data_IF_070800447180
#
_entry.id   IF_070800447180
#
_cell.length_a   1.000
_cell.length_b   1.000
_cell.length_c   1.000
_cell.angle_alpha   90.00
_cell.angle_beta   90.00
_cell.angle_gamma   90.00
#
_symmetry.space_group_name_H-M   'P 1'
#
loop_
_entity.id
_entity.type
_entity.pdbx_description
1 polymer ?
#
# COMPACT_ATOMS: atom_id res chain seq x y z
N UNK A 1 0.01 -22.51 -1.76
CA UNK A 1 0.26 -20.93 -2.48
C UNK A 1 -0.35 -19.90 -1.51
N UNK A 2 0.56 -19.16 -1.63
CA UNK A 2 0.51 -18.12 -0.77
C UNK A 2 -1.08 -17.19 -1.24
N UNK A 3 -1.59 -16.46 -0.53
CA UNK A 3 -2.34 -15.62 -1.03
C UNK A 3 -2.39 -14.47 -0.46
N UNK A 4 -1.48 -14.22 -1.61
CA UNK A 4 -0.79 -12.59 -1.45
C UNK A 4 -0.01 -12.38 -3.21
N UNK A 5 0.23 -10.82 -3.11
CA UNK A 5 0.90 -10.27 -3.85
C UNK A 5 1.39 -9.07 -3.60
N UNK A 6 2.78 -9.05 -3.72
CA UNK A 6 3.67 -7.98 -2.80
C UNK A 6 4.61 -7.40 -4.22
N UNK A 7 5.14 -5.98 -4.06
CA UNK A 7 6.12 -5.30 -4.43
C UNK A 7 6.97 -4.51 -3.69
N UNK A 8 8.21 -4.11 -4.54
CA UNK A 8 9.17 -4.23 -3.20
C UNK A 8 10.13 -2.85 -3.95
N UNK A 9 10.25 -1.62 -3.52
CA UNK A 9 11.20 -0.22 -4.27
C UNK A 9 12.26 0.49 -3.37
N UNK A 10 13.42 0.65 -3.47
CA UNK A 10 14.18 1.81 -2.71
C UNK A 10 13.70 3.11 -2.97
N UNK A 11 13.30 3.99 -2.41
CA UNK A 11 12.75 5.40 -2.66
C UNK A 11 13.60 6.50 -2.01
N UNK A 12 14.30 7.42 -2.42
CA UNK A 12 14.84 7.88 -2.03
C UNK A 12 14.65 9.14 -0.73
N UNK A 13 14.16 8.47 0.16
CA UNK A 13 13.04 9.32 1.06
C UNK A 13 13.09 8.53 2.36
N UNK A 14 13.39 9.67 3.75
CA UNK A 14 13.49 8.89 5.21
C UNK A 14 12.23 8.19 5.28
N UNK A 15 11.94 6.85 5.96
CA UNK A 15 10.62 6.32 6.59
C UNK A 15 9.81 6.93 6.76
N UNK A 16 10.16 8.40 7.74
CA UNK A 16 9.48 9.18 7.95
C UNK A 16 8.25 9.98 7.25
N UNK A 17 9.19 10.92 6.10
CA UNK A 17 8.35 11.20 4.95
C UNK A 17 7.35 10.17 4.11
N UNK A 18 7.96 9.35 3.91
CA UNK A 18 7.03 8.16 3.43
C UNK A 18 6.02 7.90 4.09
N UNK A 19 6.29 7.63 5.37
CA UNK A 19 4.99 7.02 6.47
C UNK A 19 3.68 8.19 6.98
N UNK A 20 4.13 9.89 6.77
CA UNK A 20 2.93 10.55 6.81
C UNK A 20 2.36 10.81 5.51
N UNK A 21 2.86 10.45 4.40
CA UNK A 21 2.27 10.10 3.24
C UNK A 21 1.28 9.70 3.37
N UNK A 22 1.35 7.66 3.79
CA UNK A 22 0.98 7.23 4.05
C UNK A 22 -0.29 6.89 5.01
N UNK A 23 -0.25 8.14 6.21
CA UNK A 23 -1.15 8.07 6.93
C UNK A 23 -2.24 9.71 6.92
N UNK A 24 -1.86 10.22 5.76
CA UNK A 24 -2.61 11.41 5.06
C UNK A 24 -3.70 10.67 4.41
N UNK A 25 -5.16 10.57 4.36
CA UNK A 25 -6.15 9.91 3.67
C UNK A 25 -6.09 10.97 2.08
N UNK A 26 -5.87 12.51 2.62
CA UNK A 26 -5.49 13.20 1.25
C UNK A 26 -4.94 13.09 0.10
N UNK A 27 -3.41 12.37 0.34
CA UNK A 27 -2.37 11.80 -0.51
C UNK A 27 -2.58 10.32 -1.16
N UNK A 28 -4.03 9.43 -0.29
CA UNK A 28 -3.86 7.85 -0.84
C UNK A 28 -4.45 8.35 -2.57
N UNK A 29 -5.27 8.92 -3.19
CA UNK A 29 -5.48 8.64 -4.46
C UNK A 29 -3.76 9.09 -5.49
N UNK A 30 -3.16 9.98 -4.35
CA UNK A 30 -2.02 10.01 -5.44
C UNK A 30 -0.63 8.70 -5.57
N UNK A 31 -1.14 7.96 -4.35
CA UNK A 31 -0.25 6.54 -4.03
C UNK A 31 -1.04 5.29 -4.69
N UNK A 32 -2.54 5.81 -5.16
CA UNK A 32 -3.43 4.55 -5.60
C UNK A 32 -3.14 3.87 -6.88
N UNK A 33 -1.84 2.89 -7.37
CA UNK A 33 -1.26 2.40 -8.57
C UNK A 33 -2.75 1.76 -9.29
N UNK A 34 -4.35 1.67 -8.43
CA UNK A 34 -5.24 0.83 -9.00
C UNK A 34 -5.91 2.05 -9.59
N UNK A 35 -6.01 3.33 -9.23
CA UNK A 35 -7.37 3.93 -9.51
C UNK A 35 -8.68 4.02 -9.24
N UNK A 36 -8.91 3.29 -8.26
CA UNK A 36 -9.68 2.94 -7.59
C UNK A 36 -10.33 3.91 -6.34
N UNK A 37 -9.00 4.47 -5.73
CA UNK A 37 -8.90 5.32 -4.25
C UNK A 37 -9.49 6.31 -4.47
N UNK A 38 -10.53 7.18 -3.96
CA UNK A 38 -10.84 8.18 -3.60
C UNK A 38 -10.07 8.86 -2.57
N UNK A 39 -9.90 10.46 -2.58
CA UNK A 39 -9.82 11.11 -1.83
C UNK A 39 -10.73 11.51 -0.53
N UNK A 40 -9.92 10.77 0.66
CA UNK A 40 -10.76 10.62 2.15
C UNK A 40 -10.98 12.10 2.69
N UNK A 41 -11.46 12.74 3.48
CA UNK A 41 -11.46 14.03 4.41
C UNK A 41 -10.73 12.92 5.34
N UNK A 42 -10.24 13.60 6.33
CA UNK A 42 -9.31 12.88 7.80
C UNK A 42 -10.59 12.02 8.63
N UNK A 43 -11.61 12.76 8.48
CA UNK A 43 -13.22 12.42 9.14
C UNK A 43 -13.86 11.45 8.27
N UNK A 44 -13.54 11.03 7.16
CA UNK A 44 -14.03 10.15 6.48
C UNK A 44 -13.27 9.16 5.99
N UNK A 45 -12.31 8.72 6.37
CA UNK A 45 -11.54 6.92 6.30
C UNK A 45 -12.44 5.94 6.70
N UNK A 46 -13.98 6.29 6.02
CA UNK A 46 -14.49 5.23 5.89
C UNK A 46 -15.54 4.68 4.51
N UNK A 47 -14.22 4.27 3.69
CA UNK A 47 -14.20 3.48 3.13
C UNK A 47 -14.29 1.92 3.82
N UNK A 48 -14.65 1.83 4.57
CA UNK A 48 -15.01 0.65 5.56
C UNK A 48 -13.37 0.00 5.71
N UNK A 49 -12.31 0.51 6.21
CA UNK A 49 -11.22 0.50 5.44
C UNK A 49 -10.98 0.55 7.31
N UNK A 50 -9.82 -0.52 8.33
CA UNK A 50 -9.85 -0.44 9.49
C UNK A 50 -8.25 -0.58 9.50
N UNK A 51 -7.66 0.40 10.18
CA UNK A 51 -6.03 -0.09 10.67
C UNK A 51 -6.15 -1.41 11.68
N UNK A 52 -5.39 -2.41 10.89
CA UNK A 52 -5.18 -3.85 12.07
C UNK A 52 -3.73 -3.88 12.46
N UNK A 53 -2.56 -3.39 11.50
CA UNK A 53 -1.03 -3.65 12.10
C UNK A 53 -0.82 -1.47 11.98
N UNK A 54 -0.27 -1.02 12.85
CA UNK A 54 0.49 0.03 12.88
C UNK A 54 1.88 0.11 13.92
N UNK A 55 2.80 0.52 12.86
CA UNK A 55 4.29 0.61 13.99
C UNK A 55 4.78 1.94 13.00
N UNK A 56 4.71 3.27 14.10
CA UNK A 56 5.40 4.46 13.43
C UNK A 56 6.33 4.29 12.04
N UNK A 57 6.43 5.16 11.27
CA UNK A 57 7.83 4.95 10.65
C UNK A 57 8.04 3.43 10.42
N UNK A 58 7.43 2.43 10.28
CA UNK A 58 8.05 1.02 9.77
C UNK A 58 6.93 0.09 9.05
N UNK A 59 5.73 -0.18 9.53
CA UNK A 59 4.62 -0.55 9.47
C UNK A 59 2.90 -0.16 9.48
N UNK A 60 2.23 0.04 8.24
CA UNK A 60 0.91 0.85 8.52
C UNK A 60 0.08 -0.72 7.34
N UNK A 61 -0.99 -1.15 7.98
CA UNK A 61 -1.87 -2.10 7.08
C UNK A 61 -3.38 -1.67 7.59
N UNK A 62 -3.96 -1.66 6.48
CA UNK A 62 -5.76 -1.18 6.50
C UNK A 62 -6.05 -2.64 5.98
N UNK A 63 -7.28 -3.06 6.85
CA UNK A 63 -8.80 -4.59 6.09
C UNK A 63 -9.77 -3.13 5.29
N UNK A 64 -9.55 -4.10 4.53
CA UNK A 64 -11.18 -3.54 4.00
C UNK A 64 -12.17 -4.57 4.33
N UNK A 65 -13.15 -3.88 3.81
CA UNK A 65 -14.70 -4.42 4.43
C UNK A 65 -14.65 -5.81 4.02
N UNK A 66 -14.19 -6.36 3.22
CA UNK A 66 -14.49 -7.50 2.75
C UNK A 66 -13.35 -8.34 2.96
N UNK A 67 -12.69 -7.97 3.78
CA UNK A 67 -11.31 -9.02 5.06
C UNK A 67 -9.85 -9.31 4.43
N UNK A 68 -10.02 -8.74 2.88
CA UNK A 68 -8.23 -8.58 2.43
C UNK A 68 -7.68 -7.03 2.76
N UNK A 69 -6.64 -6.94 3.11
CA UNK A 69 -5.31 -6.37 3.58
C UNK A 69 -4.58 -5.69 2.44
N UNK A 70 -4.41 -4.71 3.13
CA UNK A 70 -3.23 -3.53 2.14
C UNK A 70 -2.11 -3.14 3.10
N UNK A 71 -0.85 -3.91 2.74
CA UNK A 71 0.48 -3.63 3.56
C UNK A 71 1.35 -2.85 3.67
N UNK A 72 1.75 -2.07 4.04
CA UNK A 72 3.24 -1.05 3.72
C UNK A 72 3.95 -1.33 4.47
N UNK A 73 5.40 -1.61 4.33
CA UNK A 73 6.43 -2.22 5.43
C UNK A 73 7.07 -1.14 5.00
N UNK A 74 7.81 -0.30 5.81
CA UNK A 74 9.24 0.59 5.35
C UNK A 74 10.54 0.50 6.35
N UNK A 75 11.53 -0.24 5.79
CA UNK A 75 12.95 -0.05 6.50
C UNK A 75 14.38 0.90 5.76
N UNK A 76 14.62 0.97 6.70
CA UNK A 76 15.96 1.94 5.93
C UNK A 76 16.91 1.03 5.23
N UNK A 77 17.22 1.60 4.24
CA UNK A 77 18.18 0.97 3.58
C UNK A 77 18.99 2.28 2.57
N UNK A 78 20.12 1.54 2.13
CA UNK A 78 20.96 2.25 1.27
C UNK A 78 20.94 2.91 0.18
N UNK A 79 20.60 4.26 0.30
CA UNK A 79 19.53 5.19 -0.52
C UNK A 79 18.29 6.09 -0.26
N UNK A 80 17.69 5.23 0.52
CA UNK A 80 16.68 5.67 1.45
C UNK A 80 16.26 4.88 2.11
N UNK A 81 14.68 4.04 1.27
CA UNK A 81 13.88 3.40 2.28
C UNK A 81 13.54 2.34 1.60
N UNK A 82 13.65 1.04 1.81
CA UNK A 82 13.29 -0.19 1.26
C UNK A 82 11.41 0.10 1.43
N UNK A 83 10.15 -0.02 0.56
CA UNK A 83 9.17 0.06 0.21
C UNK A 83 8.66 -1.14 0.16
N UNK A 84 7.96 -1.89 0.82
CA UNK A 84 7.02 -2.99 0.61
C UNK A 84 5.69 -2.75 0.36
N UNK A 85 5.09 -3.15 -0.70
CA UNK A 85 3.58 -3.00 -0.88
C UNK A 85 3.09 -4.08 -1.09
N UNK A 86 1.89 -4.73 -0.20
CA UNK A 86 1.36 -6.21 -0.47
C UNK A 86 -0.46 -5.93 0.05
N UNK A 87 -0.51 -6.78 -1.21
CA UNK A 87 -1.99 -7.55 -1.23
C UNK A 87 -2.36 -8.17 -0.54
N UNK A 88 -2.70 -8.62 0.67
CA UNK A 88 -3.08 -10.03 1.33
C UNK A 88 -4.48 -10.41 1.47
N UNK A 89 -5.30 -11.21 0.59
CA UNK A 89 -6.37 -11.77 0.96
C UNK A 89 -6.60 -13.08 1.26
N UNK A 90 -5.87 -13.36 2.34
CA UNK A 90 -5.61 -14.77 2.67
C UNK A 90 -6.94 -14.95 4.17
N UNK A 91 -7.45 -13.39 4.63
CA UNK A 91 -8.10 -13.19 5.59
C UNK A 91 -9.19 -12.52 4.73
N UNK A 92 -9.63 -12.48 3.54
CA UNK A 92 -10.89 -12.34 2.64
C UNK A 92 -11.84 -13.28 2.70
N UNK A 93 -13.26 -13.00 2.68
CA UNK A 93 -14.12 -13.71 2.91
C UNK A 93 -14.51 -14.76 1.42
N UNK A 94 -14.01 -14.43 0.67
CA UNK A 94 -14.00 -15.90 -0.65
C UNK A 94 -12.49 -15.74 -1.19
N UNK A 95 -11.53 -16.45 -0.44
CA UNK A 95 -9.84 -16.74 -0.87
C UNK A 95 -10.09 -16.76 -2.02
N UNK A 96 -10.95 -18.01 -2.15
CA UNK A 96 -10.52 -19.01 -3.54
C UNK A 96 -10.97 -18.40 -4.76
N UNK A 97 -12.18 -17.34 -4.55
CA UNK A 97 -12.52 -16.85 -6.09
C UNK A 97 -11.91 -15.94 -6.36
N UNK A 98 -11.14 -15.03 -5.46
CA UNK A 98 -9.85 -14.24 -5.50
C UNK A 98 -8.57 -14.61 -6.01
N UNK A 99 -8.39 -15.81 -5.74
CA UNK A 99 -7.24 -16.90 -6.59
C UNK A 99 -7.46 -17.12 -7.82
N UNK A 100 -9.15 -17.08 -8.27
CA UNK A 100 -8.84 -18.14 -9.48
C UNK A 100 -9.40 -16.91 -10.65
N UNK A 101 -9.30 -15.74 -9.91
CA UNK A 101 -9.89 -14.08 -10.92
C UNK A 101 -8.47 -13.61 -11.76
N UNK A 102 -9.01 -12.56 -12.09
CA UNK A 102 -7.93 -11.68 -12.30
C UNK A 102 -7.58 -10.54 -11.38
N UNK A 103 -7.95 -10.73 -10.24
CA UNK A 103 -7.41 -9.81 -8.86
C UNK A 103 -5.83 -10.27 -8.80
N UNK A 104 -5.97 -10.85 -8.61
CA UNK A 104 -3.65 -10.98 -8.07
C UNK A 104 -3.00 -10.80 -8.91
N UNK A 105 -3.60 -10.95 -9.86
CA UNK A 105 -2.59 -10.12 -11.28
C UNK A 105 -2.64 -8.69 -11.80
N UNK A 106 -4.03 -8.44 -11.54
CA UNK A 106 -4.29 -6.63 -11.50
C UNK A 106 -3.87 -6.09 -10.26
N UNK A 107 -3.79 -6.33 -9.11
CA UNK A 107 -3.25 -6.03 -8.04
C UNK A 107 -1.49 -5.81 -7.76
N UNK A 108 -0.96 -7.01 -8.41
CA UNK A 108 0.46 -6.77 -8.45
C UNK A 108 0.83 -5.62 -9.98
N UNK A 109 0.49 -5.83 -10.80
CA UNK A 109 0.67 -4.76 -11.60
C UNK A 109 0.14 -3.14 -10.86
N UNK A 110 -0.89 -2.79 -9.87
CA UNK A 110 -1.15 -1.91 -9.38
C UNK A 110 0.05 -1.59 -8.04
N UNK A 111 0.06 -2.77 -7.43
CA UNK A 111 1.17 -2.29 -6.89
C UNK A 111 2.73 -1.76 -7.51
N UNK A 112 3.38 -2.17 -8.34
CA UNK A 112 4.47 -1.87 -9.36
C UNK A 112 3.74 -0.40 -9.49
N UNK A 113 2.68 0.11 -9.98
CA UNK A 113 2.46 1.62 -10.42
C UNK A 113 2.02 2.32 -9.14
N UNK A 114 2.72 2.07 -7.72
CA UNK A 114 1.69 3.01 -7.27
C UNK A 114 3.48 2.74 -6.48
N UNK A 115 3.86 1.99 -6.35
CA UNK A 115 5.52 2.48 -6.21
C UNK A 115 6.46 3.04 -7.05
N UNK A 116 6.09 3.48 -8.13
CA UNK A 116 6.64 3.77 -9.46
C UNK A 116 5.92 5.32 -9.07
N UNK A 117 4.73 5.87 -8.36
CA UNK A 117 4.39 6.93 -8.05
C UNK A 117 4.64 7.41 -6.99
N UNK A 118 4.99 6.73 -6.21
CA UNK A 118 5.70 6.90 -4.91
C UNK A 118 7.44 6.97 -5.17
N UNK A 119 7.74 6.61 -6.12
CA UNK A 119 9.26 7.07 -6.10
C UNK A 119 9.40 8.72 -6.75
N UNK A 120 8.34 8.50 -8.10
CA UNK A 120 8.17 9.94 -8.55
C UNK A 120 8.17 10.83 -7.68
N UNK A 121 7.58 10.49 -6.43
CA UNK A 121 7.17 12.21 -5.12
C UNK A 121 8.49 12.37 -5.00
N UNK A 122 9.82 11.27 -4.85
CA UNK A 122 11.01 11.36 -4.14
C UNK A 122 11.74 11.38 -5.57
N UNK A 123 12.06 12.43 -6.74
CA UNK A 123 13.16 12.24 -7.03
C UNK A 123 14.54 12.99 -6.24
N UNK A 124 15.45 11.79 -6.30
CA UNK A 124 16.53 11.66 -5.40
C UNK A 124 17.40 13.22 -6.00
N UNK A 125 18.01 13.94 -4.71
CA UNK A 125 18.92 14.76 -5.62
C UNK A 125 19.94 14.00 -5.75
N UNK A 126 19.97 14.85 -7.13
CA UNK A 126 20.88 14.44 -8.26
C UNK A 126 22.54 15.04 -7.88
#
# INVERSE_FOLDING_TARGET
MRRQVSGTRVIAAEPEEIFALLTDPSQHPKLDGSGTVQAGSPAKLDLGNTVVEYEENRLIAWRHFNGHRWRWELEPAEGGTRVTETFDWSTARIPVVISLSFFPRRNREAIERSLDRLAAMFPGAQ
#
